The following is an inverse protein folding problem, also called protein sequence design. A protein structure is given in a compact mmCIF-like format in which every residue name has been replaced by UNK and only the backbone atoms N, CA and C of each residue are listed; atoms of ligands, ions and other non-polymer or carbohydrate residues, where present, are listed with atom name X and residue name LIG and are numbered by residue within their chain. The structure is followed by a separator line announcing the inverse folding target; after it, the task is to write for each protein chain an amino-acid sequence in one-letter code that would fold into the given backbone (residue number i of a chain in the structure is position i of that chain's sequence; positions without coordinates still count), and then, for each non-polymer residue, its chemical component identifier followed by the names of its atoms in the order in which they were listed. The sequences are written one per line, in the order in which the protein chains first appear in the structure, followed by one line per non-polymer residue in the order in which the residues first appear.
data_IF_822641785049
#
_entry.id   IF_822641785049
#
_cell.length_a   1.000
_cell.length_b   1.000
_cell.length_c   1.000
_cell.angle_alpha   90.00
_cell.angle_beta   90.00
_cell.angle_gamma   90.00
#
_symmetry.space_group_name_H-M   'P 1'
#
loop_
_entity.id
_entity.type
_entity.pdbx_description
1 polymer ?
#
# COMPACT_ATOMS: atom_id res chain seq x y z
N UNK A 1 7.54 56.81 -19.73
CA UNK A 1 9.22 56.78 -19.33
C UNK A 1 9.26 56.55 -18.04
N UNK A 2 10.17 56.04 -17.00
CA UNK A 2 9.86 54.53 -16.22
C UNK A 2 9.61 55.37 -14.85
N UNK A 3 9.02 54.00 -14.21
CA UNK A 3 9.88 52.49 -13.48
C UNK A 3 8.88 51.83 -12.91
N UNK A 4 9.27 50.53 -13.17
CA UNK A 4 8.69 49.42 -12.91
C UNK A 4 9.22 49.18 -11.48
N UNK A 5 8.14 48.38 -10.58
CA UNK A 5 8.77 48.19 -9.35
C UNK A 5 7.59 46.61 -9.15
N UNK A 6 8.03 45.77 -9.62
CA UNK A 6 7.07 44.45 -9.27
C UNK A 6 7.81 43.83 -7.55
N UNK A 7 7.27 43.43 -7.21
CA UNK A 7 7.52 42.73 -5.33
C UNK A 7 6.98 41.93 -5.63
N UNK A 8 7.97 40.93 -6.02
CA UNK A 8 7.79 39.33 -5.64
C UNK A 8 8.23 39.12 -4.58
N UNK A 9 7.29 38.61 -3.75
CA UNK A 9 7.37 37.81 -2.89
C UNK A 9 7.49 36.20 -3.21
N UNK A 10 8.74 35.49 -3.25
CA UNK A 10 9.47 34.29 -3.29
C UNK A 10 9.20 33.65 -1.94
N UNK A 11 7.94 32.63 -2.25
CA UNK A 11 8.06 32.11 -1.37
C UNK A 11 8.54 30.45 -1.54
N UNK A 12 10.07 30.77 -1.32
CA UNK A 12 10.50 29.02 -1.47
C UNK A 12 9.59 28.16 -0.75
N UNK A 13 9.30 27.11 -2.03
CA UNK A 13 9.19 25.76 -1.81
C UNK A 13 10.67 24.77 -1.44
N UNK A 14 10.82 23.98 -0.86
CA UNK A 14 12.00 23.37 -0.42
C UNK A 14 11.78 22.35 -1.63
N UNK A 15 11.80 22.23 -3.16
CA UNK A 15 12.56 21.12 -3.76
C UNK A 15 13.82 20.56 -3.35
N UNK A 16 13.88 19.24 -2.83
CA UNK A 16 14.69 17.98 -2.87
C UNK A 16 14.43 16.90 -2.16
N UNK A 17 13.37 16.29 -2.50
CA UNK A 17 13.05 15.17 -2.08
C UNK A 17 13.70 14.16 -3.46
N UNK A 18 15.29 14.17 -3.03
CA UNK A 18 15.85 13.25 -4.30
C UNK A 18 15.42 12.01 -4.09
N UNK A 19 14.57 11.20 -4.86
CA UNK A 19 14.24 9.87 -5.33
C UNK A 19 15.33 9.26 -4.92
N UNK A 20 16.20 8.91 -4.09
CA UNK A 20 17.13 8.13 -4.10
C UNK A 20 16.43 6.58 -4.04
N UNK A 21 16.59 5.66 -5.96
CA UNK A 21 16.38 4.83 -6.31
C UNK A 21 17.24 3.63 -5.03
N UNK A 22 16.94 3.05 -3.89
CA UNK A 22 17.80 2.37 -3.58
C UNK A 22 18.04 0.99 -4.98
N UNK A 23 19.26 0.75 -5.79
CA UNK A 23 19.59 -0.30 -6.15
C UNK A 23 19.28 -1.09 -5.36
N UNK A 24 18.11 -1.81 -6.02
CA UNK A 24 17.61 -3.50 -5.58
C UNK A 24 18.54 -4.25 -5.80
N UNK A 25 19.82 -4.95 -5.05
CA UNK A 25 20.41 -5.88 -5.02
C UNK A 25 19.06 -7.16 -5.25
N UNK A 26 18.86 -7.74 -6.06
CA UNK A 26 18.50 -9.30 -6.12
C UNK A 26 18.89 -9.41 -5.13
N UNK A 27 18.12 -10.69 -4.70
CA UNK A 27 18.96 -12.12 -4.10
C UNK A 27 19.82 -12.64 -5.11
N UNK A 28 21.30 -12.65 -4.54
CA UNK A 28 21.77 -13.01 -5.81
C UNK A 28 21.42 -15.00 -5.41
N UNK A 29 20.34 -15.50 -6.72
CA UNK A 29 20.41 -16.86 -6.80
C UNK A 29 21.66 -17.30 -8.47
N UNK A 30 22.58 -17.79 -7.53
CA UNK A 30 24.21 -17.39 -8.14
C UNK A 30 25.73 -17.76 -7.65
N UNK A 31 25.69 -19.01 -6.81
CA UNK A 31 27.10 -19.38 -6.20
C UNK A 31 26.71 -20.60 -5.78
N UNK A 32 26.18 -21.39 -6.27
CA UNK A 32 26.20 -22.86 -5.80
C UNK A 32 27.59 -23.44 -6.23
N UNK A 33 28.64 -23.04 -5.53
CA UNK A 33 30.34 -24.01 -5.46
C UNK A 33 30.37 -23.75 -3.94
N UNK A 34 29.62 -24.08 -2.95
CA UNK A 34 29.33 -24.18 -1.85
C UNK A 34 30.67 -25.35 -1.46
N UNK A 35 31.95 -24.33 -0.61
CA UNK A 35 32.67 -25.38 -0.03
C UNK A 35 32.10 -26.16 0.61
N UNK A 36 32.33 -27.70 0.96
CA UNK A 36 31.94 -28.49 1.28
C UNK A 36 31.92 -28.01 2.91
N UNK A 37 30.60 -27.98 3.87
CA UNK A 37 30.66 -27.65 5.09
C UNK A 37 31.85 -28.01 5.75
N UNK A 38 32.17 -27.09 7.00
CA UNK A 38 33.50 -28.44 7.51
C UNK A 38 33.32 -29.46 8.33
N UNK A 39 31.55 -29.79 8.67
CA UNK A 39 31.00 -30.51 9.06
C UNK A 39 30.90 -31.43 8.44
N UNK A 40 30.97 -31.83 7.11
CA UNK A 40 30.74 -32.96 6.17
C UNK A 40 32.37 -33.57 6.68
N UNK A 41 33.80 -32.75 5.73
CA UNK A 41 35.24 -33.47 5.95
C UNK A 41 35.17 -34.08 7.69
N UNK A 42 34.47 -33.32 8.99
CA UNK A 42 34.51 -34.25 10.09
C UNK A 42 34.10 -35.07 10.26
N UNK A 43 32.92 -35.38 9.86
CA UNK A 43 32.05 -36.93 9.45
C UNK A 43 32.95 -37.78 8.75
N UNK A 44 32.96 -37.47 7.98
CA UNK A 44 33.97 -38.58 7.18
C UNK A 44 35.79 -38.93 7.86
N UNK A 45 36.00 -38.19 8.23
CA UNK A 45 37.38 -38.36 9.18
C UNK A 45 36.80 -39.46 10.75
N UNK A 46 35.56 -38.94 11.46
CA UNK A 46 35.47 -39.66 12.30
C UNK A 46 35.03 -41.25 12.03
N UNK A 47 34.02 -41.24 10.50
CA UNK A 47 33.80 -43.04 10.20
C UNK A 47 35.01 -43.29 9.77
N UNK A 48 36.44 -42.81 9.36
CA UNK A 48 37.42 -43.87 8.94
C UNK A 48 38.01 -43.96 10.51
N UNK A 49 38.10 -42.94 11.36
CA UNK A 49 39.09 -43.20 12.67
C UNK A 49 37.74 -44.48 13.36
N UNK A 50 36.69 -44.64 13.12
CA UNK A 50 35.61 -45.60 14.02
C UNK A 50 35.80 -46.83 12.95
N UNK A 51 36.04 -47.12 11.96
CA UNK A 51 36.70 -48.27 11.16
C UNK A 51 38.03 -48.92 12.01
N UNK A 52 39.21 -47.57 12.03
CA UNK A 52 40.19 -48.00 13.30
C UNK A 52 40.42 -48.77 14.32
N UNK A 53 38.97 -48.38 14.93
CA UNK A 53 39.43 -48.80 16.53
C UNK A 53 38.96 -50.24 16.56
N UNK A 54 37.80 -50.26 15.26
CA UNK A 54 37.04 -51.97 15.49
C UNK A 54 37.90 -52.75 14.56
N UNK A 55 38.89 -52.34 13.95
CA UNK A 55 40.06 -53.22 13.35
C UNK A 55 40.44 -53.22 14.84
N UNK A 56 41.14 -52.59 15.42
CA UNK A 56 41.96 -52.84 16.76
C UNK A 56 41.52 -51.98 17.99
N UNK A 57 40.82 -52.76 18.76
CA UNK A 57 39.39 -52.14 19.98
C UNK A 57 40.61 -52.21 21.41
N UNK A 58 41.79 -52.83 21.59
CA UNK A 58 42.63 -52.41 22.82
C UNK A 58 43.71 -51.64 22.44
N UNK A 59 43.54 -50.79 21.32
CA UNK A 59 44.57 -49.67 20.81
C UNK A 59 43.75 -48.33 21.69
N UNK A 60 44.43 -47.80 22.82
CA UNK A 60 44.24 -46.31 23.37
C UNK A 60 44.39 -45.37 23.11
N UNK A 61 45.80 -45.08 21.91
CA UNK A 61 45.86 -44.07 20.67
C UNK A 61 44.60 -44.01 19.77
N UNK A 62 44.33 -44.87 19.42
CA UNK A 62 43.17 -45.02 18.38
C UNK A 62 41.64 -44.32 19.03
N UNK A 63 41.34 -45.35 20.20
CA UNK A 63 40.42 -44.64 21.22
C UNK A 63 40.21 -42.99 21.23
N UNK A 64 41.18 -42.66 22.01
CA UNK A 64 41.44 -41.16 22.09
C UNK A 64 41.48 -40.47 20.37
N UNK A 65 42.20 -40.89 19.87
CA UNK A 65 42.08 -39.91 18.32
C UNK A 65 40.19 -39.77 17.97
N UNK A 66 39.98 -41.53 17.70
CA UNK A 66 37.70 -40.99 17.66
C UNK A 66 37.56 -39.98 18.72
N UNK A 67 37.58 -40.00 19.75
CA UNK A 67 36.93 -38.76 20.88
C UNK A 67 37.15 -37.97 20.39
N UNK A 68 38.52 -37.56 20.08
CA UNK A 68 38.80 -35.59 19.99
C UNK A 68 38.13 -35.52 18.41
N UNK A 69 38.22 -36.49 17.89
CA UNK A 69 37.57 -36.41 15.82
C UNK A 69 36.13 -36.22 16.11
N UNK A 70 35.99 -36.89 17.15
CA UNK A 70 33.69 -37.10 17.55
C UNK A 70 33.75 -35.75 18.22
N UNK A 71 34.67 -35.24 19.54
CA UNK A 71 33.93 -34.07 19.91
C UNK A 71 34.29 -32.51 18.88
N UNK A 72 35.30 -32.80 18.01
CA UNK A 72 35.57 -31.87 17.21
C UNK A 72 34.33 -31.86 15.99
N UNK A 73 33.73 -32.97 15.60
CA UNK A 73 32.88 -33.20 14.57
C UNK A 73 31.16 -32.73 15.16
N UNK A 74 31.06 -33.22 16.39
CA UNK A 74 29.81 -32.86 17.04
C UNK A 74 30.04 -30.95 17.51
N UNK A 75 30.58 -29.94 17.73
CA UNK A 75 31.31 -28.80 17.67
C UNK A 75 30.98 -28.23 16.66
N UNK A 76 31.56 -28.64 15.23
CA UNK A 76 31.64 -28.28 14.35
C UNK A 76 30.06 -28.23 13.59
N UNK A 77 29.07 -29.44 13.74
CA UNK A 77 27.96 -29.62 13.74
C UNK A 77 27.08 -28.16 14.13
N UNK A 78 27.05 -28.30 16.15
CA UNK A 78 26.72 -27.56 16.65
C UNK A 78 26.59 -25.76 15.82
N UNK A 79 27.95 -26.12 15.36
CA UNK A 79 28.28 -24.48 14.96
C UNK A 79 27.38 -23.92 13.71
N UNK A 80 27.37 -24.87 12.78
CA UNK A 80 26.81 -25.11 11.28
C UNK A 80 25.31 -25.19 11.82
N UNK A 81 24.22 -25.81 13.01
CA UNK A 81 22.88 -25.47 13.23
C UNK A 81 22.61 -23.75 13.56
N UNK A 82 23.61 -23.63 14.54
CA UNK A 82 23.72 -22.61 14.62
C UNK A 82 23.65 -20.91 13.91
N UNK A 83 24.79 -21.76 12.83
CA UNK A 83 24.78 -20.48 12.12
C UNK A 83 23.81 -20.36 11.50
N UNK A 84 23.15 -21.73 11.10
CA UNK A 84 22.12 -21.95 9.73
C UNK A 84 20.58 -21.14 10.55
N UNK A 85 20.74 -21.45 11.58
CA UNK A 85 19.54 -20.62 13.16
C UNK A 85 19.77 -19.50 12.85
N UNK A 86 20.58 -18.97 12.45
CA UNK A 86 20.99 -17.48 12.90
C UNK A 86 20.81 -16.57 11.59
N UNK A 87 20.59 -17.50 10.66
CA UNK A 87 20.64 -17.00 8.91
C UNK A 87 18.86 -17.03 8.99
N UNK A 88 18.38 -18.19 9.79
CA UNK A 88 17.11 -18.40 9.39
C UNK A 88 16.19 -17.08 10.40
N UNK A 89 16.90 -16.88 11.51
CA UNK A 89 16.32 -16.15 12.22
C UNK A 89 16.19 -14.35 11.76
N UNK A 90 17.60 -14.22 10.99
CA UNK A 90 17.81 -12.87 10.66
C UNK A 90 16.76 -12.91 9.33
N UNK A 91 16.74 -13.70 8.28
CA UNK A 91 15.71 -13.68 7.27
C UNK A 91 14.35 -13.12 8.12
N UNK A 92 14.12 -14.19 9.34
CA UNK A 92 12.44 -13.62 9.32
C UNK A 92 12.59 -12.41 10.10
N UNK A 93 13.30 -11.85 10.88
CA UNK A 93 13.33 -10.55 11.40
C UNK A 93 13.49 -9.36 10.01
N UNK A 94 13.72 -9.50 9.18
CA UNK A 94 13.85 -8.62 8.00
C UNK A 94 12.35 -9.14 7.31
N UNK A 95 11.96 -10.00 6.93
CA UNK A 95 10.84 -10.34 6.28
C UNK A 95 9.53 -9.35 6.95
N UNK A 96 9.79 -9.48 8.56
CA UNK A 96 8.85 -8.59 9.49
C UNK A 96 8.72 -7.50 9.86
N UNK A 97 9.93 -6.56 9.81
CA UNK A 97 10.57 -5.48 9.21
C UNK A 97 9.78 -4.68 8.17
N UNK A 98 10.08 -5.49 7.18
CA UNK A 98 9.39 -5.00 5.82
C UNK A 98 7.91 -5.07 6.22
N UNK A 99 7.24 -5.98 6.44
CA UNK A 99 5.57 -6.02 6.86
C UNK A 99 5.56 -4.95 7.81
N UNK A 100 6.19 -4.57 8.87
CA UNK A 100 5.75 -3.78 9.74
C UNK A 100 6.07 -2.25 9.08
N UNK A 101 7.19 -1.91 8.15
CA UNK A 101 7.10 -0.73 7.59
C UNK A 101 6.04 -0.50 6.49
N UNK A 102 5.38 -1.86 5.80
CA UNK A 102 4.31 -1.82 4.96
C UNK A 102 3.28 -1.66 5.88
N UNK A 103 2.62 -1.69 6.83
CA UNK A 103 1.55 -1.54 7.49
C UNK A 103 1.75 -0.19 8.42
N UNK A 104 3.13 0.46 8.86
CA UNK A 104 3.00 1.64 9.04
C UNK A 104 2.77 2.93 8.22
N UNK A 105 3.21 2.60 6.89
CA UNK A 105 2.64 3.30 5.44
C UNK A 105 1.85 3.34 5.44
N UNK A 106 0.36 2.37 5.08
CA UNK A 106 -0.52 2.34 5.02
C UNK A 106 -1.42 3.34 6.37
N UNK A 107 -1.02 2.85 7.89
CA UNK A 107 -1.64 3.90 8.41
C UNK A 107 -1.71 5.38 8.18
N UNK A 108 -0.17 5.55 8.52
CA UNK A 108 0.36 7.33 7.96
C UNK A 108 -0.83 7.76 6.46
N UNK A 109 -0.90 6.95 5.68
CA UNK A 109 -1.41 7.46 4.30
C UNK A 109 -3.36 7.26 4.70
N UNK A 110 -3.27 6.26 5.43
CA UNK A 110 -4.69 6.30 5.86
C UNK A 110 -5.48 7.73 6.53
N UNK A 111 -4.68 7.89 8.12
CA UNK A 111 -4.94 9.07 8.79
C UNK A 111 -4.21 10.33 8.18
N UNK A 112 -3.41 10.34 7.05
CA UNK A 112 -3.45 12.09 6.41
C UNK A 112 -4.87 11.46 5.38
N UNK A 113 -5.24 10.88 4.69
CA UNK A 113 -6.73 10.95 3.98
C UNK A 113 -7.81 11.25 4.88
N UNK A 114 -7.80 11.09 6.04
CA UNK A 114 -8.90 10.93 7.19
C UNK A 114 -8.97 12.48 7.29
N UNK A 115 -7.95 13.13 7.91
CA UNK A 115 -7.43 14.12 8.22
C UNK A 115 -8.59 15.25 6.84
N UNK A 116 -7.93 14.74 5.75
CA UNK A 116 -8.43 15.84 4.66
C UNK A 116 -9.92 15.65 4.30
N UNK A 117 -10.46 14.28 4.45
CA UNK A 117 -11.92 14.03 4.16
C UNK A 117 -12.78 14.77 5.60
N UNK A 118 -11.91 14.50 6.97
CA UNK A 118 -12.67 15.67 7.70
C UNK A 118 -12.72 16.91 7.64
N UNK A 119 -12.00 17.71 7.18
CA UNK A 119 -11.81 18.85 6.21
C UNK A 119 -13.21 18.87 5.43
N UNK A 120 -13.08 18.09 4.25
CA UNK A 120 -14.38 18.05 3.71
C UNK A 120 -15.63 18.21 4.33
N UNK A 121 -16.03 17.40 5.35
CA UNK A 121 -16.96 17.13 5.89
C UNK A 121 -17.29 18.02 7.27
N UNK A 122 -16.03 18.90 7.74
CA UNK A 122 -16.59 20.48 7.92
C UNK A 122 -16.97 21.49 7.08
N UNK A 123 -16.14 21.47 5.90
CA UNK A 123 -16.94 22.64 4.61
C UNK A 123 -18.34 22.11 4.59
N UNK A 124 -19.13 20.97 4.29
CA UNK A 124 -20.22 20.54 4.04
C UNK A 124 -21.43 20.53 4.89
N UNK A 125 -21.23 21.02 6.52
CA UNK A 125 -21.44 21.80 7.08
C UNK A 125 -22.58 22.93 7.07
N UNK A 126 -21.87 23.88 6.22
CA UNK A 126 -22.22 24.93 6.18
C UNK A 126 -22.52 25.35 4.73
N UNK A 127 -23.89 26.19 4.04
CA UNK A 127 -24.24 26.17 2.60
C UNK A 127 -23.50 27.13 1.87
N UNK A 128 -22.68 27.45 2.66
CA UNK A 128 -21.71 29.05 1.62
C UNK A 128 -20.27 28.17 1.70
N UNK A 129 -20.25 26.99 2.26
CA UNK A 129 -18.81 26.09 2.20
C UNK A 129 -19.06 25.31 1.14
N UNK A 130 -20.16 25.11 0.42
CA UNK A 130 -20.99 23.56 -0.02
C UNK A 130 -19.22 23.33 -1.49
N UNK A 131 -19.26 24.57 -2.25
CA UNK A 131 -18.31 24.34 -3.13
C UNK A 131 -17.52 24.15 -2.83
N UNK A 132 -16.33 24.34 -1.98
CA UNK A 132 -15.63 24.08 -1.73
C UNK A 132 -15.76 22.69 -0.84
N UNK A 133 -17.03 22.47 -0.17
CA UNK A 133 -17.06 20.78 0.41
C UNK A 133 -16.78 20.09 -0.95
N UNK A 134 -17.45 19.99 -1.72
CA UNK A 134 -17.32 19.06 -2.79
C UNK A 134 -16.26 19.07 -3.65
N UNK A 135 -15.48 20.32 -3.99
CA UNK A 135 -14.34 20.23 -4.21
C UNK A 135 -12.97 19.40 -3.40
N UNK A 136 -13.27 19.51 -2.07
CA UNK A 136 -12.59 19.02 -1.16
C UNK A 136 -12.38 17.07 -0.96
N UNK A 137 -14.04 17.08 -0.94
CA UNK A 137 -14.22 15.52 -1.20
C UNK A 137 -13.71 14.99 -3.04
N UNK A 138 -13.94 15.60 -3.73
CA UNK A 138 -13.77 15.04 -4.94
C UNK A 138 -11.96 14.31 -5.07
N UNK A 139 -11.13 15.50 -4.66
CA UNK A 139 -9.68 15.22 -3.88
C UNK A 139 -9.45 14.15 -3.31
N UNK A 140 -10.51 14.02 -2.17
CA UNK A 140 -10.01 13.05 -0.54
C UNK A 140 -10.89 11.50 -2.14
N UNK A 141 -11.51 11.89 -2.68
CA UNK A 141 -11.82 10.63 -3.38
C UNK A 141 -10.36 10.02 -4.28
N UNK A 142 -9.93 10.91 -4.78
CA UNK A 142 -8.93 10.95 -5.59
C UNK A 142 -7.64 10.50 -5.23
N UNK A 143 -6.98 10.62 -3.69
CA UNK A 143 -6.66 10.27 -3.70
C UNK A 143 -6.60 9.24 -2.63
N UNK A 144 -7.45 8.59 -2.41
CA UNK A 144 -8.52 7.47 -1.60
C UNK A 144 -7.27 6.32 -1.48
N UNK A 145 -7.08 5.89 0.03
CA UNK A 145 -5.84 4.97 -0.22
C UNK A 145 -6.75 3.69 -0.27
N UNK A 146 -6.21 2.90 -1.67
CA UNK A 146 -7.15 1.88 -2.13
C UNK A 146 -5.82 0.32 -1.47
N UNK A 147 -6.39 0.12 -0.08
CA UNK A 147 -5.84 -0.92 0.68
C UNK A 147 -6.87 -2.44 0.60
N UNK A 148 -6.71 -3.46 1.24
CA UNK A 148 -7.90 -4.54 1.53
C UNK A 148 -8.55 -4.21 2.65
N UNK A 149 -7.73 -3.77 3.49
CA UNK A 149 -8.60 -3.28 4.49
C UNK A 149 -9.87 -1.81 4.61
N UNK A 150 -9.59 -1.05 3.62
CA UNK A 150 -9.89 0.73 3.52
C UNK A 150 -11.45 0.08 2.36
N UNK A 151 -11.78 -0.80 2.36
CA UNK A 151 -13.22 -0.79 1.17
C UNK A 151 -14.48 -0.50 1.94
N UNK A 152 -14.48 -0.87 3.75
CA UNK A 152 -15.60 -0.68 4.19
C UNK A 152 -15.32 0.70 4.98
N UNK A 153 -13.98 1.89 4.45
CA UNK A 153 -14.09 2.94 5.21
C UNK A 153 -14.14 3.75 4.15
N UNK A 154 -14.08 3.31 2.42
CA UNK A 154 -14.42 4.57 1.22
C UNK A 154 -16.19 4.35 1.26
N UNK A 155 -17.29 3.31 1.99
CA UNK A 155 -18.69 3.11 1.70
C UNK A 155 -18.88 4.25 3.04
N UNK A 156 -18.50 3.54 4.30
CA UNK A 156 -19.05 4.77 5.06
C UNK A 156 -18.92 5.99 5.07
N UNK A 157 -17.57 6.80 4.48
CA UNK A 157 -16.64 8.01 4.53
C UNK A 157 -17.76 8.61 3.32
N UNK A 158 -18.14 8.13 2.37
CA UNK A 158 -19.41 7.72 1.40
C UNK A 158 -20.78 8.29 1.87
N UNK A 159 -21.21 7.31 2.94
CA UNK A 159 -22.29 7.38 3.87
C UNK A 159 -22.44 8.84 4.54
N UNK A 160 -21.20 8.90 5.26
CA UNK A 160 -21.01 9.92 6.24
C UNK A 160 -21.24 11.80 5.44
N UNK A 161 -20.41 11.67 4.62
CA UNK A 161 -20.80 13.30 3.90
C UNK A 161 -21.94 13.32 3.21
N UNK A 162 -22.91 12.52 2.64
CA UNK A 162 -24.00 12.59 2.07
C UNK A 162 -25.20 13.06 3.10
N UNK A 163 -24.76 12.08 4.31
CA UNK A 163 -25.36 12.64 5.63
C UNK A 163 -25.27 14.04 5.88
N UNK A 164 -24.32 14.53 5.97
CA UNK A 164 -23.93 15.93 6.22
C UNK A 164 -24.65 16.94 5.04
N UNK A 165 -24.32 16.53 3.76
CA UNK A 165 -24.82 17.37 3.19
C UNK A 165 -26.17 17.24 2.92
N UNK A 166 -26.96 15.98 3.32
CA UNK A 166 -28.37 16.18 3.63
C UNK A 166 -29.43 17.11 4.38
N UNK A 167 -28.79 17.42 5.78
CA UNK A 167 -28.61 18.21 6.82
C UNK A 167 -28.61 19.66 6.43
N UNK A 168 -27.56 19.95 5.62
CA UNK A 168 -27.29 21.50 5.36
C UNK A 168 -28.02 21.83 4.61
N UNK A 169 -28.63 20.93 3.20
CA UNK A 169 -29.82 21.20 2.76
C UNK A 169 -30.87 21.35 2.82
N UNK A 170 -31.61 20.59 3.91
CA UNK A 170 -32.43 20.58 4.40
C UNK A 170 -32.45 21.57 5.41
N UNK A 171 -31.63 22.21 6.17
CA UNK A 171 -31.89 23.19 6.89
C UNK A 171 -31.88 24.46 5.91
N UNK A 172 -30.78 24.53 4.43
CA UNK A 172 -31.27 25.96 4.10
C UNK A 172 -31.75 25.89 3.34
N UNK A 173 -32.15 24.80 2.30
CA UNK A 173 -33.19 24.84 1.56
C UNK A 173 -34.25 23.40 1.03
N UNK A 174 -34.98 23.72 2.51
CA UNK A 174 -35.86 22.52 2.65
C UNK A 174 -36.92 21.69 1.37
N UNK A 175 -37.31 22.93 0.27
CA UNK A 175 -37.65 22.42 -0.70
C UNK A 175 -36.78 21.47 -1.48
N UNK A 176 -35.46 21.52 -1.32
CA UNK A 176 -34.49 20.32 -2.03
C UNK A 176 -34.69 18.80 -1.30
N UNK A 177 -34.93 18.95 0.04
CA UNK A 177 -35.00 17.73 0.94
C UNK A 177 -36.19 17.00 0.66
N UNK A 178 -37.30 17.98 0.31
CA UNK A 178 -38.84 17.33 0.88
C UNK A 178 -39.12 15.82 0.26
N UNK A 179 -39.58 14.86 0.43
CA UNK A 179 -39.80 13.77 0.21
C UNK A 179 -37.97 12.62 0.09
N UNK A 180 -37.35 13.34 1.09
CA UNK A 180 -35.94 12.27 0.54
C UNK A 180 -35.68 11.96 1.77
N UNK A 181 -34.90 11.11 2.00
CA UNK A 181 -34.44 10.49 3.47
C UNK A 181 -32.59 11.05 3.50
N UNK A 182 -32.33 10.85 2.37
CA UNK A 182 -30.64 11.32 2.14
C UNK A 182 -30.10 11.97 1.23
N UNK A 183 -28.96 12.36 0.99
CA UNK A 183 -28.16 13.47 -0.08
C UNK A 183 -28.48 12.38 -1.35
N UNK A 184 -28.81 12.58 -2.63
CA UNK A 184 -28.26 11.53 -3.80
C UNK A 184 -27.13 12.85 -4.49
N UNK A 185 -26.78 12.21 -5.72
CA UNK A 185 -25.72 13.13 -6.14
C UNK A 185 -26.84 14.34 -6.84
N UNK A 186 -28.00 13.90 -7.20
CA UNK A 186 -28.63 15.24 -7.53
C UNK A 186 -29.23 15.84 -6.85
N UNK A 187 -29.40 16.03 -5.63
CA UNK A 187 -28.91 16.92 -4.69
C UNK A 187 -27.87 17.56 -4.34
N UNK A 188 -27.23 17.15 -4.73
CA UNK A 188 -25.47 18.28 -4.74
C UNK A 188 -25.55 19.13 -5.78
N UNK A 189 -25.89 18.05 -6.84
CA UNK A 189 -26.07 19.02 -8.04
C UNK A 189 -27.19 20.30 -8.06
N UNK A 190 -28.12 19.98 -7.41
CA UNK A 190 -29.47 20.96 -7.08
C UNK A 190 -28.63 21.74 -6.39
N UNK A 191 -27.97 22.05 -4.89
CA UNK A 191 -28.13 22.92 -4.63
C UNK A 191 -26.44 23.69 -4.67
N UNK A 192 -25.23 23.03 -5.98
CA UNK A 192 -24.87 24.16 -6.24
C UNK A 192 -25.40 24.79 -7.53
N UNK A 193 -26.74 24.28 -8.06
CA UNK A 193 -27.56 25.22 -8.77
C UNK A 193 -28.71 26.45 -7.89
N UNK A 194 -29.19 25.99 -7.15
CA UNK A 194 -29.61 27.15 -6.13
C UNK A 194 -29.24 28.12 -5.67
N UNK A 195 -27.59 27.74 -4.99
CA UNK A 195 -26.66 28.98 -4.79
C UNK A 195 -26.30 29.97 -6.04
N UNK A 196 -25.78 29.49 -7.36
CA UNK A 196 -25.80 29.90 -8.38
C UNK A 196 -26.42 30.85 -8.49
N UNK A 197 -27.77 30.67 -9.11
CA UNK A 197 -29.22 31.06 -9.03
C UNK A 197 -29.32 32.20 -8.02
N UNK A 198 -29.06 32.41 -6.98
CA UNK A 198 -29.55 32.95 -5.50
C UNK A 198 -28.26 34.17 -6.08
N UNK A 199 -27.04 34.06 -6.23
CA UNK A 199 -26.25 35.02 -6.44
C UNK A 199 -26.13 35.54 -7.70
N UNK A 200 -27.13 34.81 -8.39
CA UNK A 200 -27.16 35.57 -10.17
C UNK A 200 -28.57 36.82 -9.57
N UNK A 201 -28.90 36.38 -8.95
CA UNK A 201 -30.75 37.02 -8.74
C UNK A 201 -30.39 38.29 -7.72
N UNK A 202 -29.61 38.59 -6.97
CA UNK A 202 -28.95 39.22 -6.04
C UNK A 202 -28.23 40.40 -7.29
N UNK A 203 -27.78 40.24 -8.33
CA UNK A 203 -27.18 40.91 -9.07
C UNK A 203 -27.85 41.08 -10.45
N UNK A 204 -28.88 40.94 -11.18
CA UNK A 204 -30.08 40.66 -11.68
C UNK A 204 -30.10 39.79 -12.89
N UNK A 205 -28.59 38.71 -13.17
CA UNK A 205 -28.33 38.08 -13.78
C UNK A 205 -29.24 37.16 -14.61
N UNK A 206 -29.11 36.56 -15.84
CA UNK A 206 -30.52 35.15 -16.39
C UNK A 206 -29.72 34.33 -15.95
N UNK A 207 -31.09 32.91 -15.65
CA UNK A 207 -30.39 32.10 -14.97
C UNK A 207 -29.16 31.55 -15.80
N UNK A 208 -27.95 31.12 -15.64
CA UNK A 208 -26.98 30.36 -16.06
C UNK A 208 -26.77 29.34 -16.65
N UNK A 209 -27.56 28.35 -17.34
CA UNK A 209 -27.38 27.20 -18.14
C UNK A 209 -26.20 26.68 -18.04
N UNK A 210 -24.86 27.27 -18.26
CA UNK A 210 -23.62 26.99 -17.88
C UNK A 210 -23.42 26.44 -16.37
N UNK A 211 -23.61 27.00 -15.45
CA UNK A 211 -23.54 26.78 -14.20
C UNK A 211 -23.99 25.44 -13.97
N UNK A 212 -25.45 25.44 -14.62
CA UNK A 212 -26.39 23.90 -14.95
C UNK A 212 -25.90 23.10 -15.16
N UNK A 213 -24.96 23.02 -15.86
CA UNK A 213 -24.11 22.19 -17.03
C UNK A 213 -23.01 21.42 -15.82
N UNK A 214 -22.03 21.80 -15.69
CA UNK A 214 -21.13 22.33 -14.62
C UNK A 214 -21.74 21.38 -13.39
N UNK A 215 -22.87 21.77 -12.69
CA UNK A 215 -22.80 20.52 -11.41
C UNK A 215 -23.26 19.45 -11.98
N UNK A 216 -23.91 19.19 -13.08
CA UNK A 216 -24.03 18.01 -13.58
C UNK A 216 -22.63 17.03 -14.29
N UNK A 217 -22.13 17.76 -14.65
CA UNK A 217 -20.43 17.39 -15.37
C UNK A 217 -20.10 16.85 -14.20
N UNK A 218 -20.01 17.48 -12.75
CA UNK A 218 -19.36 16.96 -11.71
C UNK A 218 -20.02 16.08 -10.75
N UNK A 219 -21.24 15.61 -10.98
CA UNK A 219 -22.15 14.78 -10.59
C UNK A 219 -21.71 13.22 -11.45
N UNK A 220 -21.33 13.63 -12.09
CA UNK A 220 -21.27 12.29 -13.39
C UNK A 220 -19.30 11.76 -13.18
N UNK A 221 -18.57 13.09 -12.87
CA UNK A 221 -17.57 12.75 -12.27
C UNK A 221 -17.21 11.80 -11.27
N UNK A 222 -18.16 12.32 -9.66
CA UNK A 222 -18.10 11.52 -9.12
C UNK A 222 -18.54 10.00 -9.23
N UNK A 223 -19.59 9.66 -9.81
CA UNK A 223 -20.06 8.38 -10.26
C UNK A 223 -18.74 7.30 -10.54
N UNK A 224 -18.12 8.43 -11.90
CA UNK A 224 -16.64 7.52 -12.18
C UNK A 224 -15.66 7.53 -10.80
N UNK A 225 -15.38 8.71 -10.24
CA UNK A 225 -14.62 8.10 -9.33
C UNK A 225 -14.94 6.93 -8.69
N UNK A 226 -16.02 7.19 -8.04
CA UNK A 226 -16.17 5.96 -7.01
C UNK A 226 -16.14 4.66 -8.10
N UNK A 227 -16.83 4.33 -9.31
CA UNK A 227 -16.86 3.16 -9.56
C UNK A 227 -15.05 2.74 -9.62
N UNK A 228 -14.55 4.08 -10.61
CA UNK A 228 -13.26 3.48 -10.42
C UNK A 228 -12.16 2.95 -9.15
N UNK A 229 -12.70 3.46 -8.13
CA UNK A 229 -12.34 3.05 -7.08
C UNK A 229 -12.48 1.44 -6.58
N UNK A 230 -14.17 1.56 -6.66
CA UNK A 230 -14.38 -0.31 -6.91
C UNK A 230 -14.08 -1.22 -7.26
N UNK A 231 -13.30 -0.25 -8.78
CA UNK A 231 -12.21 -1.61 -9.27
C UNK A 231 -10.89 -1.82 -9.24
N UNK A 232 -10.37 -0.64 -8.58
CA UNK A 232 -8.70 -0.84 -7.80
C UNK A 232 -9.25 -1.74 -6.68
N UNK A 233 -10.10 -1.91 -6.38
CA UNK A 233 -10.62 -2.47 -4.54
C UNK A 233 -10.48 -4.09 -5.39
N UNK A 234 -11.12 -4.38 -6.23
CA UNK A 234 -11.38 -5.60 -6.84
C UNK A 234 -10.02 -6.62 -7.63
N UNK A 235 -9.41 -5.34 -7.78
CA UNK A 235 -7.91 -5.72 -8.75
C UNK A 235 -7.45 -5.84 -7.81
N UNK A 236 -7.33 -5.58 -6.46
CA UNK A 236 -6.58 -5.56 -5.08
C UNK A 236 -6.61 -7.22 -5.12
N UNK A 237 -8.13 -7.50 -4.80
CA UNK A 237 -8.83 -8.67 -3.69
C UNK A 237 -8.46 -9.24 -4.75
N UNK A 238 -8.90 -9.24 -6.14
CA UNK A 238 -8.29 -10.67 -7.08
C UNK A 238 -6.73 -10.75 -6.77
N UNK A 239 -5.65 -9.79 -7.23
CA UNK A 239 -4.47 -9.94 -6.89
C UNK A 239 -3.91 -10.82 -5.36
N UNK A 240 -4.58 -10.39 -4.27
CA UNK A 240 -4.04 -11.10 -3.09
C UNK A 240 -4.87 -12.78 -2.96
N UNK A 241 -6.40 -13.13 -4.00
CA UNK A 241 -6.32 -14.10 -3.85
C UNK A 241 -5.72 -15.15 -4.66
N UNK A 242 -5.17 -14.70 -5.72
CA UNK A 242 -4.22 -15.54 -6.75
C UNK A 242 -3.51 -15.51 -6.13
N UNK A 243 -2.25 -14.80 -5.42
CA UNK A 243 -0.96 -15.23 -4.68
C UNK A 243 -1.67 -16.05 -3.77
N UNK A 244 -2.42 -16.36 -2.88
CA UNK A 244 -3.04 -17.19 -1.75
C UNK A 244 -2.92 -18.28 -2.61
N UNK A 245 -3.17 -18.75 -3.90
CA UNK A 245 -3.43 -19.47 -4.61
C UNK A 245 -2.73 -20.22 -5.73
N UNK A 246 -1.43 -19.63 -5.44
CA UNK A 246 0.22 -19.71 -6.25
C UNK A 246 0.54 -19.54 -7.76
N UNK A 247 -0.87 -18.82 -8.03
CA UNK A 247 -0.54 -18.41 -9.22
C UNK A 247 -0.13 -16.97 -9.37
N UNK A 248 1.01 -16.73 -9.30
CA UNK A 248 2.45 -15.70 -9.47
C UNK A 248 1.91 -14.77 -10.74
N UNK A 249 1.46 -15.61 -11.74
CA UNK A 249 2.02 -14.46 -12.73
C UNK A 249 0.64 -13.75 -12.87
N UNK A 250 -0.60 -14.71 -12.21
CA UNK A 250 -2.24 -13.52 -12.70
C UNK A 250 -2.16 -12.42 -11.33
N UNK A 251 -1.60 -13.08 -10.35
CA UNK A 251 -1.26 -11.92 -9.38
C UNK A 251 -0.28 -10.56 -9.34
N UNK A 252 0.53 -10.81 -10.23
CA UNK A 252 1.14 -9.99 -10.75
C UNK A 252 0.75 -8.87 -12.06
N UNK A 253 0.19 -9.49 -12.37
CA UNK A 253 -1.06 -8.88 -13.73
C UNK A 253 -1.86 -7.74 -12.52
N UNK A 254 -2.67 -8.28 -11.61
CA UNK A 254 -3.41 -7.83 -10.79
C UNK A 254 -2.80 -6.68 -9.78
N UNK A 255 -1.98 -6.63 -9.71
CA UNK A 255 -0.97 -5.67 -8.99
C UNK A 255 -0.23 -4.71 -9.62
N UNK A 256 -0.32 -5.24 -11.05
CA UNK A 256 0.03 -4.14 -11.87
C UNK A 256 -0.71 -2.78 -12.42
N UNK A 257 -2.15 -3.54 -12.51
CA UNK A 257 -3.21 -3.14 -12.65
C UNK A 257 -3.63 -1.69 -11.16
N UNK A 258 -3.04 -2.28 -10.14
CA UNK A 258 -3.83 -1.33 -9.14
C UNK A 258 -2.40 -0.09 -9.51
N UNK A 259 -1.16 -0.23 -9.85
CA UNK A 259 0.01 0.28 -9.28
C UNK A 259 -0.06 1.38 -10.47
N UNK A 260 -0.71 0.89 -11.75
CA UNK A 260 -0.90 2.14 -12.69
C UNK A 260 -1.76 3.18 -12.35
N UNK A 261 -2.74 3.36 -11.22
CA UNK A 261 -3.46 4.14 -10.86
C UNK A 261 -2.83 4.61 -9.86
N UNK A 262 -2.11 3.65 -8.62
CA UNK A 262 -1.43 4.26 -7.45
C UNK A 262 0.05 3.77 -7.44
N UNK A 263 0.86 4.60 -8.28
CA UNK A 263 2.24 3.93 -8.24
C UNK A 263 3.04 3.62 -6.51
N UNK A 264 2.13 4.44 -5.54
CA UNK A 264 2.65 4.67 -4.46
C UNK A 264 1.90 3.77 -3.70
N UNK A 265 1.28 2.74 -4.57
CA UNK A 265 0.44 1.80 -3.05
C UNK A 265 1.56 0.79 -2.30
N UNK A 266 1.59 0.50 -1.24
CA UNK A 266 2.60 -0.29 -0.35
C UNK A 266 1.95 -1.25 -0.47
N UNK A 267 0.75 -1.91 0.02
CA UNK A 267 0.62 -3.11 0.19
C UNK A 267 0.35 -4.25 -1.34
N UNK A 268 0.09 -3.61 -2.46
CA UNK A 268 0.29 -3.91 -4.13
C UNK A 268 2.07 -3.99 -3.92
N UNK A 269 2.55 -2.83 -3.81
CA UNK A 269 4.09 -3.52 -3.91
C UNK A 269 4.82 -4.30 -3.43
N UNK A 270 4.47 -4.67 -1.99
CA UNK A 270 4.74 -5.37 -0.90
C UNK A 270 4.51 -6.76 -1.49
N UNK A 271 3.23 -7.11 -1.87
CA UNK A 271 2.43 -8.19 -2.88
C UNK A 271 3.41 -8.32 -3.79
N UNK A 272 3.60 -7.36 -4.84
CA UNK A 272 4.42 -7.33 -6.32
C UNK A 272 5.50 -7.95 -5.98
N UNK A 273 6.29 -7.77 -5.08
CA UNK A 273 8.16 -7.70 -5.29
C UNK A 273 7.91 -9.18 -4.59
N UNK A 274 6.85 -9.73 -3.89
CA UNK A 274 6.91 -11.14 -3.03
C UNK A 274 6.65 -12.06 -4.21
N UNK A 275 5.62 -11.87 -5.13
CA UNK A 275 5.22 -12.48 -5.99
C UNK A 275 5.94 -12.85 -7.34
N UNK A 276 6.68 -11.69 -7.41
CA UNK A 276 8.00 -11.82 -8.46
C UNK A 276 9.09 -12.52 -7.80
N UNK A 277 9.39 -13.12 -6.71
CA UNK A 277 10.66 -13.65 -6.13
C UNK A 277 10.33 -15.33 -6.23
N UNK A 278 8.59 -15.12 -5.65
CA UNK A 278 8.19 -16.85 -5.84
C UNK A 278 8.07 -17.36 -7.30
N UNK A 279 7.37 -16.79 -8.32
CA UNK A 279 7.56 -16.68 -9.40
C UNK A 279 9.02 -17.51 -10.23
N UNK A 280 10.27 -16.59 -10.04
CA UNK A 280 11.53 -16.69 -10.37
C UNK A 280 11.96 -18.12 -9.55
N UNK A 281 11.90 -18.48 -8.04
CA UNK A 281 12.38 -19.67 -7.25
C UNK A 281 11.12 -21.13 -7.91
N UNK A 282 10.04 -20.70 -8.70
CA UNK A 282 9.36 -22.07 -9.10
C UNK A 282 9.73 -21.94 -10.32
N UNK A 283 10.35 -21.35 -11.36
CA UNK A 283 11.05 -21.45 -12.82
C UNK A 283 12.42 -22.44 -12.29
N UNK A 284 13.20 -21.97 -11.59
CA UNK A 284 14.46 -22.56 -11.03
C UNK A 284 14.60 -23.73 -10.70
N UNK A 285 13.50 -24.57 -10.41
CA UNK A 285 12.63 -25.68 -10.06
C UNK A 285 12.44 -26.04 -11.27
N UNK A 286 12.49 -26.38 -12.09
CA UNK A 286 11.56 -26.87 -13.24
C UNK A 286 12.81 -27.10 -14.03
#
# INVERSE_FOLDING_TARGET
MPARAVLAAALLLPSGAAAAEPARKAPAAGAAQAARPPAEGQRAEVLRLMDGVLAAPADEGARTRLRLSAGKAAAAEKSAIDAERARLLAAARRDKAETDAMLAAKAARTEAWKKDFSKACALAERAETAREAVAAYERALETFPVYSDNKALLADSGRDIRAIFFKTIQKAYPYLAEGRATADIKMLAALQFARASDLTGEYGGRQDQGAAEAALKKTEKFRLLEQALARRFESLEQGLVLYGRKHWAGALKRFNEVLAFDKANEEALYYRTLAKARAAAAREKR
#
